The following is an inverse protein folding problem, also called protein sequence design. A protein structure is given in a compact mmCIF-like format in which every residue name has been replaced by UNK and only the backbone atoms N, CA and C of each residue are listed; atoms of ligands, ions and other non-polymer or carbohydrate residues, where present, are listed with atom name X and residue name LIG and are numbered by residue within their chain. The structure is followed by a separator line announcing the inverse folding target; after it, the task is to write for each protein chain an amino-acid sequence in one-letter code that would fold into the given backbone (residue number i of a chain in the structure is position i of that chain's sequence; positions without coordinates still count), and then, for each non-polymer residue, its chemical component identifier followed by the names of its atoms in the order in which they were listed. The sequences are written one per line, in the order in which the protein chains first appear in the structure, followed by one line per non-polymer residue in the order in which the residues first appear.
data_IF_879803450957
#
_entry.id   IF_879803450957
#
_cell.length_a   1.000
_cell.length_b   1.000
_cell.length_c   1.000
_cell.angle_alpha   90.00
_cell.angle_beta   90.00
_cell.angle_gamma   90.00
#
_symmetry.space_group_name_H-M   'P 1'
#
loop_
_entity.id
_entity.type
_entity.pdbx_description
1 polymer ?
#
# COMPACT_ATOMS: atom_id res chain seq x y z
N UNK A 1 4.01 35.81 -1.99
CA UNK A 1 4.58 35.01 -2.30
C UNK A 1 6.04 34.56 -1.79
N UNK A 2 7.06 35.53 -0.94
CA UNK A 2 7.76 35.27 0.17
C UNK A 2 7.39 35.21 1.15
N UNK A 3 5.86 35.59 1.93
CA UNK A 3 5.37 35.58 3.13
C UNK A 3 5.36 34.30 3.51
N UNK A 4 4.90 33.67 2.43
CA UNK A 4 4.71 31.68 2.40
C UNK A 4 5.88 31.35 3.01
N UNK A 5 7.19 31.36 2.74
CA UNK A 5 8.80 31.17 2.75
C UNK A 5 8.89 31.24 4.22
N UNK A 6 8.92 32.60 4.63
CA UNK A 6 9.24 33.26 6.32
C UNK A 6 8.43 32.10 7.04
N UNK A 7 7.10 32.32 6.53
CA UNK A 7 6.42 31.62 7.59
C UNK A 7 6.57 30.23 7.61
N UNK A 8 6.77 29.52 6.57
CA UNK A 8 7.65 27.84 6.48
C UNK A 8 8.97 27.84 6.96
N UNK A 9 9.61 28.61 7.19
CA UNK A 9 10.80 28.31 8.10
C UNK A 9 10.58 28.66 9.35
N UNK A 10 9.86 29.85 9.67
CA UNK A 10 9.10 29.35 11.24
C UNK A 10 8.34 28.18 12.03
N UNK A 11 7.90 27.82 11.27
CA UNK A 11 6.51 26.65 11.72
C UNK A 11 7.02 25.57 11.55
N UNK A 12 8.36 25.29 10.79
CA UNK A 12 8.88 23.84 9.67
C UNK A 12 9.24 23.00 11.49
N UNK A 13 9.93 23.82 12.44
CA UNK A 13 10.18 22.76 13.71
C UNK A 13 9.08 22.43 14.57
N UNK A 14 8.07 23.06 14.45
CA UNK A 14 6.60 23.03 15.11
C UNK A 14 5.70 21.59 13.79
N UNK A 15 6.20 21.58 13.00
CA UNK A 15 4.98 21.02 11.91
C UNK A 15 5.59 19.50 11.89
N UNK A 16 4.35 18.74 12.20
CA UNK A 16 4.65 17.17 11.98
C UNK A 16 3.73 16.57 10.86
N UNK A 17 4.38 16.08 9.71
CA UNK A 17 3.44 15.79 9.09
C UNK A 17 3.69 13.94 9.27
N UNK A 18 2.75 13.45 9.36
CA UNK A 18 3.02 11.94 9.12
C UNK A 18 3.37 11.10 7.75
N UNK A 19 2.73 9.87 7.48
CA UNK A 19 3.53 9.18 6.53
C UNK A 19 4.13 9.49 5.36
N UNK A 20 5.61 9.09 5.52
CA UNK A 20 6.79 10.16 4.79
C UNK A 20 6.54 9.56 3.22
N UNK A 21 6.03 10.79 2.38
CA UNK A 21 6.31 10.48 0.97
C UNK A 21 7.53 10.63 0.26
N UNK A 22 7.56 10.27 -0.23
CA UNK A 22 8.91 10.83 -1.40
C UNK A 22 9.60 11.79 -1.41
N UNK A 23 8.55 12.57 -0.90
CA UNK A 23 8.42 14.14 -0.98
C UNK A 23 8.18 15.26 0.46
N UNK A 24 8.39 14.07 1.74
CA UNK A 24 8.38 14.71 2.72
C UNK A 24 9.07 16.15 2.90
N UNK A 25 9.97 16.61 2.35
CA UNK A 25 10.35 17.99 2.95
C UNK A 25 9.85 18.89 2.06
N UNK A 26 8.99 18.20 1.31
CA UNK A 26 8.46 19.46 0.39
C UNK A 26 6.80 19.57 1.05
N UNK A 27 6.99 18.21 1.79
CA UNK A 27 5.00 18.01 2.21
C UNK A 27 5.15 18.80 4.01
N UNK A 28 6.59 18.78 4.38
CA UNK A 28 6.45 19.82 5.68
C UNK A 28 6.95 21.53 5.23
N UNK A 29 7.26 21.58 4.01
CA UNK A 29 7.09 22.81 3.93
C UNK A 29 6.23 23.83 3.79
N UNK A 30 5.39 22.84 3.11
CA UNK A 30 4.14 23.32 2.28
C UNK A 30 3.01 23.50 3.36
N UNK A 31 3.03 22.29 4.39
CA UNK A 31 2.38 22.10 5.82
C UNK A 31 2.30 23.76 6.68
N UNK A 32 3.96 23.92 6.60
CA UNK A 32 4.27 24.95 7.31
C UNK A 32 3.90 26.08 6.64
N UNK A 33 3.84 26.65 5.24
CA UNK A 33 3.60 27.53 4.87
C UNK A 33 1.77 27.55 5.23
N UNK A 34 1.05 27.24 5.02
CA UNK A 34 -0.32 26.86 4.80
C UNK A 34 -1.31 27.71 6.07
N UNK A 35 -0.38 28.55 7.02
CA UNK A 35 -1.03 29.67 7.80
C UNK A 35 -0.82 31.27 7.15
N UNK A 36 -0.02 31.06 6.02
CA UNK A 36 0.46 32.14 4.98
C UNK A 36 -0.74 32.30 3.82
N UNK A 37 -1.09 31.24 3.57
CA UNK A 37 -2.13 31.43 2.62
C UNK A 37 -3.61 30.91 2.75
N UNK A 38 -3.91 31.07 4.61
CA UNK A 38 -5.39 30.86 4.85
C UNK A 38 -5.74 29.84 5.17
N UNK A 39 -5.04 28.67 4.40
CA UNK A 39 -5.60 26.87 4.31
C UNK A 39 -5.75 26.66 5.67
N UNK A 40 -6.87 25.78 5.79
CA UNK A 40 -7.08 25.01 7.21
C UNK A 40 -6.07 23.82 7.60
N UNK A 41 -6.03 23.50 8.56
CA UNK A 41 -5.49 22.86 9.01
C UNK A 41 -5.76 20.93 7.84
N UNK A 42 -4.57 20.18 7.61
CA UNK A 42 -4.24 19.79 7.09
C UNK A 42 -4.78 19.76 5.22
N UNK A 43 -5.63 20.66 4.93
CA UNK A 43 -6.02 21.29 3.96
C UNK A 43 -5.03 20.78 2.36
N UNK A 44 -3.94 21.48 2.73
CA UNK A 44 -2.91 20.65 1.48
C UNK A 44 -2.48 19.35 1.33
N UNK A 45 -1.91 18.77 2.52
CA UNK A 45 -1.79 16.93 2.81
C UNK A 45 -3.25 16.32 2.40
N UNK A 46 -4.43 17.35 2.21
CA UNK A 46 -5.55 15.97 1.80
C UNK A 46 -6.04 16.44 0.45
N UNK A 47 -5.55 17.33 -0.06
CA UNK A 47 -5.33 18.01 -1.50
C UNK A 47 -4.12 16.90 -2.22
N UNK A 48 -2.81 17.30 -1.90
CA UNK A 48 -1.16 16.34 -2.54
C UNK A 48 -1.97 14.93 -2.36
N UNK A 49 -2.35 13.89 -0.96
CA UNK A 49 -2.88 12.89 -1.25
C UNK A 49 -3.99 13.02 -1.98
N UNK A 50 -4.93 13.34 -2.59
CA UNK A 50 -5.87 13.18 -3.46
C UNK A 50 -4.38 13.34 -4.95
N UNK A 51 -3.75 14.28 -5.13
CA UNK A 51 -3.42 14.12 -6.64
C UNK A 51 -3.02 13.57 -6.84
N UNK A 52 -2.01 12.41 -5.62
CA UNK A 52 -1.06 11.42 -5.81
C UNK A 52 -2.24 10.15 -6.19
N UNK A 53 -2.95 10.16 -5.68
CA UNK A 53 -4.40 8.97 -5.74
C UNK A 53 -4.54 9.12 -7.03
N UNK A 54 -5.04 10.88 -7.53
CA UNK A 54 -5.50 10.55 -9.07
C UNK A 54 -4.34 9.95 -9.92
N UNK A 55 -3.19 10.80 -9.92
CA UNK A 55 -1.97 10.06 -10.69
C UNK A 55 -1.96 8.96 -11.03
N UNK A 56 -2.28 7.95 -9.62
CA UNK A 56 -2.15 6.44 -9.86
C UNK A 56 -3.15 5.80 -10.16
N UNK A 57 -4.63 6.39 -10.44
CA UNK A 57 -5.58 6.33 -10.90
C UNK A 57 -5.37 6.05 -12.70
N UNK A 58 -4.96 7.49 -13.23
CA UNK A 58 -4.62 7.56 -14.32
C UNK A 58 -3.26 6.65 -15.01
N UNK A 59 -2.30 6.23 -13.64
CA UNK A 59 -1.59 5.16 -14.46
C UNK A 59 -2.11 3.71 -14.48
N UNK A 60 -3.24 3.43 -14.17
CA UNK A 60 -3.83 2.62 -14.18
C UNK A 60 -4.54 2.29 -15.65
N UNK A 61 -5.33 3.82 -15.43
CA UNK A 61 -6.08 3.70 -17.27
C UNK A 61 -5.17 3.63 -18.31
N UNK A 62 -3.51 4.42 -18.12
CA UNK A 62 -2.70 4.45 -19.32
C UNK A 62 -2.00 2.81 -19.30
N UNK A 63 -1.99 2.31 -18.11
CA UNK A 63 -1.32 0.66 -18.50
C UNK A 63 -2.61 0.00 -19.27
N UNK A 64 -1.90 -0.58 -20.39
CA UNK A 64 -2.90 -1.79 -20.95
C UNK A 64 -2.66 -2.83 -20.19
N UNK A 65 -1.56 -3.37 -19.42
CA UNK A 65 -1.31 -4.30 -18.33
C UNK A 65 -2.18 -4.55 -17.12
N UNK A 66 -1.78 -3.24 -16.65
CA UNK A 66 -2.90 -2.83 -15.19
C UNK A 66 -4.56 -3.62 -15.69
N UNK A 67 -4.55 -2.94 -16.94
CA UNK A 67 -6.07 -3.31 -17.25
C UNK A 67 -6.27 -4.25 -17.35
N UNK A 68 -5.64 -5.12 -18.10
CA UNK A 68 -5.31 -6.90 -18.30
C UNK A 68 -5.76 -7.63 -17.17
N UNK A 69 -5.02 -6.87 -15.96
CA UNK A 69 -5.35 -7.62 -14.27
C UNK A 69 -6.51 -7.11 -13.60
N UNK A 70 -7.46 -5.81 -14.28
CA UNK A 70 -8.56 -5.70 -13.48
C UNK A 70 -9.16 -6.53 -13.92
N UNK A 71 -9.48 -6.55 -15.27
CA UNK A 71 -10.25 -7.45 -16.09
C UNK A 71 -10.46 -9.08 -15.34
N UNK A 72 -9.51 -9.50 -15.43
CA UNK A 72 -8.89 -10.70 -14.78
C UNK A 72 -9.97 -10.85 -13.64
N UNK A 73 -9.85 -9.98 -12.68
CA UNK A 73 -9.96 -9.88 -11.68
C UNK A 73 -11.75 -9.54 -11.33
N UNK A 74 -12.54 -9.30 -12.46
CA UNK A 74 -13.33 -9.46 -12.78
C UNK A 74 -14.49 -10.62 -12.72
N UNK A 75 -13.72 -11.61 -12.89
CA UNK A 75 -14.17 -12.84 -13.47
C UNK A 75 -13.31 -14.14 -12.30
N UNK A 76 -11.81 -13.84 -12.03
CA UNK A 76 -11.21 -14.70 -11.21
C UNK A 76 -10.91 -13.68 -9.63
N UNK A 77 -10.79 -14.42 -8.58
CA UNK A 77 -10.68 -13.55 -7.47
C UNK A 77 -9.69 -13.73 -6.97
N UNK A 78 -8.35 -14.54 -7.00
CA UNK A 78 -6.99 -14.40 -6.46
C UNK A 78 -6.61 -15.01 -7.99
N UNK A 79 -4.91 -14.81 -7.77
CA UNK A 79 -4.06 -15.39 -8.88
C UNK A 79 -2.78 -15.88 -7.65
N UNK A 80 -2.23 -17.24 -8.08
CA UNK A 80 -1.01 -18.00 -7.40
C UNK A 80 0.03 -18.59 -8.59
N UNK A 81 1.53 -18.54 -8.76
CA UNK A 81 2.05 -18.92 -10.01
C UNK A 81 2.92 -18.42 -10.20
N UNK A 82 3.83 -18.41 -11.09
CA UNK A 82 5.30 -18.02 -11.52
C UNK A 82 4.73 -16.47 -12.07
N UNK A 83 5.34 -15.44 -12.86
CA UNK A 83 4.90 -14.21 -13.16
C UNK A 83 4.96 -14.93 -14.62
N UNK A 84 5.08 -15.66 -15.31
CA UNK A 84 5.38 -16.04 -16.69
C UNK A 84 3.65 -16.62 -17.32
N UNK A 85 3.35 -17.01 -15.87
CA UNK A 85 2.02 -18.07 -15.89
C UNK A 85 0.89 -16.95 -15.90
N UNK A 86 1.09 -16.03 -14.64
CA UNK A 86 0.32 -14.72 -14.94
C UNK A 86 0.15 -14.14 -16.11
N UNK A 87 0.95 -13.85 -16.92
CA UNK A 87 1.07 -13.27 -18.37
C UNK A 87 0.37 -14.41 -19.36
N UNK A 88 1.01 -15.83 -19.58
CA UNK A 88 0.03 -16.59 -20.25
C UNK A 88 -1.49 -16.37 -20.21
N UNK A 89 -1.95 -16.35 -18.84
CA UNK A 89 -2.90 -16.52 -18.10
C UNK A 89 -4.00 -15.33 -18.60
N UNK A 90 -3.40 -13.83 -18.66
CA UNK A 90 -3.79 -12.70 -19.64
C UNK A 90 -4.03 -13.29 -20.80
N UNK A 91 -3.22 -13.48 -21.42
CA UNK A 91 -3.39 -13.66 -23.12
C UNK A 91 -4.02 -15.00 -23.21
N UNK A 92 -4.09 -16.38 -22.71
CA UNK A 92 -5.07 -17.35 -23.10
C UNK A 92 -6.18 -16.71 -22.61
N UNK A 93 -6.82 -16.51 -21.49
CA UNK A 93 -8.26 -16.22 -21.60
C UNK A 93 -8.55 -14.86 -22.24
N UNK A 94 -8.04 -14.10 -22.88
CA UNK A 94 -8.77 -12.76 -23.93
C UNK A 94 -8.98 -11.74 -22.74
N UNK A 95 -8.13 -11.43 -21.45
CA UNK A 95 -8.47 -10.30 -20.78
C UNK A 95 -7.75 -8.92 -21.47
N UNK A 96 -6.95 -9.15 -22.40
CA UNK A 96 -6.36 -8.61 -22.87
C UNK A 96 -6.30 -8.84 -24.52
N UNK A 97 -6.58 -7.73 -25.30
CA UNK A 97 -6.77 -7.78 -27.00
C UNK A 97 -4.81 -8.05 -27.32
N UNK A 98 -5.32 -9.06 -28.74
CA UNK A 98 -4.27 -9.71 -30.00
C UNK A 98 -3.79 -8.19 -29.95
N UNK A 99 -3.45 -7.20 -29.84
CA UNK A 99 -3.68 -5.74 -30.71
C UNK A 99 -2.09 -5.40 -29.25
N UNK A 100 -2.93 -5.07 -28.28
CA UNK A 100 -2.02 -4.65 -27.17
C UNK A 100 -0.75 -5.93 -26.37
N UNK A 101 -1.02 -7.72 -27.01
CA UNK A 101 -0.13 -8.44 -26.74
C UNK A 101 1.12 -8.26 -27.60
N UNK A 102 0.90 -7.74 -28.52
CA UNK A 102 1.54 -7.66 -30.03
C UNK A 102 2.72 -5.88 -29.88
N UNK A 103 2.24 -4.87 -29.11
CA UNK A 103 2.53 -4.01 -28.51
C UNK A 103 3.92 -3.96 -28.06
N UNK A 104 4.89 -3.17 -28.14
CA UNK A 104 6.17 -2.85 -27.54
C UNK A 104 6.01 -2.48 -25.93
N UNK A 105 5.21 -2.24 -25.47
CA UNK A 105 4.69 -2.01 -24.40
C UNK A 105 4.53 -3.39 -23.35
N UNK A 106 3.73 -4.27 -23.74
CA UNK A 106 3.73 -5.79 -23.61
C UNK A 106 4.93 -6.42 -22.73
N UNK A 107 4.80 -6.62 -21.23
CA UNK A 107 5.85 -7.69 -21.06
C UNK A 107 6.25 -8.89 -22.22
N UNK A 108 7.45 -9.37 -22.06
CA UNK A 108 7.30 -10.97 -22.78
C UNK A 108 8.19 -11.85 -21.54
N UNK A 109 8.71 -10.94 -20.79
CA UNK A 109 9.90 -11.99 -19.80
C UNK A 109 8.99 -11.89 -18.27
N UNK A 110 9.46 -12.83 -17.47
CA UNK A 110 8.97 -12.58 -16.03
C UNK A 110 9.85 -11.90 -15.22
N UNK A 111 11.19 -11.19 -15.66
CA UNK A 111 11.34 -10.57 -14.99
C UNK A 111 10.83 -8.98 -15.53
N UNK A 112 10.04 -8.34 -16.65
CA UNK A 112 9.15 -7.73 -17.08
C UNK A 112 7.96 -7.49 -16.49
N UNK A 113 7.25 -8.69 -16.30
CA UNK A 113 5.73 -8.72 -15.45
C UNK A 113 6.04 -8.43 -14.07
N UNK A 114 7.18 -8.55 -13.41
CA UNK A 114 7.47 -8.22 -11.73
C UNK A 114 7.92 -6.84 -11.56
N UNK A 115 8.62 -6.49 -12.65
CA UNK A 115 8.77 -4.75 -13.04
C UNK A 115 7.79 -4.26 -12.85
N UNK A 116 6.64 -4.46 -14.05
CA UNK A 116 5.49 -3.74 -13.96
C UNK A 116 4.16 -3.91 -12.80
N UNK A 117 4.57 -4.56 -12.17
CA UNK A 117 3.57 -5.37 -11.11
C UNK A 117 4.06 -4.68 -9.90
N UNK A 118 5.49 -4.86 -9.54
CA UNK A 118 6.34 -3.13 -8.61
C UNK A 118 5.92 -1.81 -8.99
N UNK A 119 5.78 -1.78 -10.08
CA UNK A 119 5.37 -0.31 -10.48
C UNK A 119 3.96 0.37 -10.53
N UNK A 120 3.22 -0.87 -10.38
CA UNK A 120 1.59 -0.46 -11.19
C UNK A 120 1.18 -0.91 -8.82
N UNK A 121 1.68 -1.28 -8.20
CA UNK A 121 1.74 -2.03 -6.98
C UNK A 121 0.62 -0.82 -6.18
N UNK A 122 1.05 0.33 -5.75
CA UNK A 122 0.22 1.49 -5.31
C UNK A 122 -0.86 1.66 -6.33
N UNK A 123 -0.69 1.78 -7.65
CA UNK A 123 -2.27 1.78 -8.36
C UNK A 123 -2.93 1.04 -8.41
N UNK A 124 -2.67 -0.37 -7.94
CA UNK A 124 -3.56 -1.98 -8.15
C UNK A 124 -4.00 -1.68 -6.47
N UNK A 125 -3.37 -1.24 -5.59
CA UNK A 125 -3.92 -1.44 -3.99
C UNK A 125 -5.37 -0.04 -4.26
N UNK A 126 -5.36 0.54 -4.82
CA UNK A 126 -6.28 1.73 -4.88
C UNK A 126 -7.79 0.91 -5.81
N UNK A 127 -7.47 -0.46 -6.01
CA UNK A 127 -8.72 -0.95 -6.39
C UNK A 127 -9.02 -2.25 -5.71
N UNK A 128 -8.46 -2.25 -4.86
CA UNK A 128 -8.47 -3.46 -3.72
C UNK A 128 -7.87 -4.75 -4.39
N UNK A 129 -6.77 -4.79 -5.18
CA UNK A 129 -5.66 -5.52 -5.88
C UNK A 129 -4.32 -5.69 -4.87
N UNK A 130 -4.31 -6.31 -4.09
CA UNK A 130 -3.07 -6.57 -3.64
C UNK A 130 -2.00 -7.84 -4.13
N UNK A 131 -0.68 -7.59 -4.14
CA UNK A 131 -0.06 -8.39 -5.43
C UNK A 131 1.03 -8.50 -4.39
N UNK A 132 1.84 -9.59 -4.39
CA UNK A 132 2.85 -9.99 -3.20
C UNK A 132 4.05 -11.10 -4.04
N UNK A 133 5.37 -10.64 -3.83
CA UNK A 133 6.37 -11.75 -4.49
C UNK A 133 6.98 -12.71 -3.47
N UNK A 134 6.77 -13.79 -3.52
CA UNK A 134 7.91 -14.94 -2.95
C UNK A 134 9.01 -15.43 -3.53
N UNK A 135 10.10 -16.09 -3.32
CA UNK A 135 10.96 -16.77 -3.06
C UNK A 135 10.96 -18.18 -3.04
N UNK A 136 10.82 -19.09 -3.61
CA UNK A 136 11.22 -20.60 -3.56
C UNK A 136 12.32 -20.54 -3.45
N UNK A 137 13.01 -22.18 -2.18
CA UNK A 137 14.04 -22.75 -1.98
C UNK A 137 14.68 -22.68 -2.92
N UNK A 138 14.59 -22.61 -4.31
CA UNK A 138 15.17 -22.65 -5.78
C UNK A 138 15.32 -21.41 -5.98
N UNK A 139 15.23 -20.32 -5.70
CA UNK A 139 15.35 -18.88 -5.66
C UNK A 139 14.41 -18.49 -6.71
N UNK A 140 13.09 -19.53 -7.18
CA UNK A 140 12.02 -18.77 -8.32
C UNK A 140 12.06 -18.37 -8.29
N UNK A 141 10.95 -17.35 -8.37
CA UNK A 141 9.91 -16.14 -7.95
C UNK A 141 8.59 -16.53 -8.45
N UNK A 142 7.56 -16.49 -7.32
CA UNK A 142 6.14 -16.49 -7.16
C UNK A 142 5.52 -15.41 -6.66
N UNK A 143 4.17 -15.32 -7.53
CA UNK A 143 3.34 -13.85 -7.06
C UNK A 143 2.49 -14.69 -6.69
N UNK A 144 1.76 -13.74 -5.56
CA UNK A 144 0.28 -14.40 -5.24
C UNK A 144 0.07 -13.05 -5.80
N UNK A 145 -1.72 -12.57 -5.86
CA UNK A 145 -2.39 -11.55 -6.55
C UNK A 145 -3.81 -11.76 -5.66
N UNK A 146 -4.49 -10.72 -5.26
CA UNK A 146 -5.33 -10.95 -4.57
C UNK A 146 -6.21 -10.21 -4.00
N UNK A 147 -7.80 -9.68 -4.44
CA UNK A 147 -8.44 -9.02 -4.56
C UNK A 147 -9.06 -9.03 -2.68
N UNK A 148 -8.91 -7.55 -1.94
CA UNK A 148 -9.43 -7.81 -0.76
C UNK A 148 -10.89 -7.26 -0.61
N UNK A 149 -11.37 -8.62 -0.38
CA UNK A 149 -12.68 -8.66 0.00
C UNK A 149 -12.94 -8.34 1.62
N UNK A 150 -13.45 -6.77 1.83
CA UNK A 150 -13.43 -5.93 3.06
C UNK A 150 -14.70 -7.49 3.45
N UNK A 151 -14.46 -8.30 4.28
CA UNK A 151 -15.26 -8.83 5.18
C UNK A 151 -15.64 -8.19 6.18
N UNK A 152 -16.76 -7.42 6.33
CA UNK A 152 -17.33 -6.83 7.15
C UNK A 152 -17.08 -8.04 8.92
N UNK A 153 -17.16 -7.44 9.72
CA UNK A 153 -16.92 -7.68 11.19
C UNK A 153 -16.25 -8.84 11.61
N UNK A 154 -15.14 -7.98 12.97
CA UNK A 154 -14.64 -8.45 13.84
C UNK A 154 -14.68 -10.00 14.20
N UNK A 155 -13.78 -10.10 14.69
CA UNK A 155 -13.65 -10.19 16.29
C UNK A 155 -12.01 -10.79 17.10
N UNK A 156 -11.53 -9.76 18.27
CA UNK A 156 -10.28 -9.73 18.86
C UNK A 156 -9.58 -11.14 18.33
N UNK A 157 -8.19 -11.11 18.17
CA UNK A 157 -7.10 -11.33 18.54
C UNK A 157 -5.89 -10.45 19.66
N UNK A 158 -6.28 -10.13 20.64
CA UNK A 158 -5.33 -9.17 21.38
C UNK A 158 -3.72 -10.55 21.67
N UNK A 159 -2.66 -10.50 21.22
CA UNK A 159 -1.42 -11.39 21.77
C UNK A 159 -1.05 -10.89 22.95
N UNK A 160 -1.59 -11.17 23.93
CA UNK A 160 -0.49 -10.79 24.93
C UNK A 160 -0.63 -11.68 26.01
N UNK A 161 0.74 -13.12 25.86
CA UNK A 161 1.24 -14.29 26.84
C UNK A 161 1.50 -13.23 27.79
N UNK A 162 1.21 -13.47 29.11
CA UNK A 162 2.55 -13.07 30.46
C UNK A 162 1.27 -13.85 31.51
N UNK A 163 1.69 -15.00 31.76
CA UNK A 163 1.04 -15.40 32.91
C UNK A 163 1.99 -16.04 32.97
N UNK A 164 3.46 -15.97 34.02
CA UNK A 164 4.65 -16.50 34.90
C UNK A 164 3.41 -17.03 35.74
N UNK A 165 3.69 -18.12 36.10
CA UNK A 165 3.26 -18.79 37.57
C UNK A 165 3.91 -18.43 38.60
N UNK A 166 3.83 -17.90 39.71
CA UNK A 166 4.11 -18.09 41.18
C UNK A 166 3.06 -17.92 42.35
N UNK A 167 2.85 -18.86 42.77
CA UNK A 167 2.37 -18.48 44.51
C UNK A 167 0.92 -18.19 45.06
N UNK A 168 0.46 -19.38 45.31
CA UNK A 168 -0.38 -19.01 46.28
C UNK A 168 -0.18 -19.01 47.99
N UNK A 169 0.17 -17.86 48.53
CA UNK A 169 0.81 -17.92 50.08
C UNK A 169 0.03 -16.62 50.56
N UNK A 170 -1.12 -17.14 51.65
CA UNK A 170 -1.91 -16.49 52.31
C UNK A 170 -1.20 -15.63 53.16
N UNK A 171 -1.30 -14.55 53.45
CA UNK A 171 -0.94 -13.07 54.48
C UNK A 171 -1.77 -13.51 55.85
N UNK A 172 -2.92 -14.31 56.24
CA UNK A 172 -3.71 -14.40 57.32
C UNK A 172 -3.00 -15.32 58.47
N UNK A 173 -1.99 -15.68 58.68
CA UNK A 173 -1.30 -16.39 59.65
C UNK A 173 -0.03 -15.40 60.66
N UNK A 174 0.16 -14.49 60.90
CA UNK A 174 0.98 -14.11 61.76
C UNK A 174 0.46 -12.67 62.29
N UNK A 175 -0.71 -12.78 63.05
CA UNK A 175 -1.28 -11.99 63.92
C UNK A 175 -1.27 -12.83 65.11
N UNK A 176 -0.45 -13.17 65.78
CA UNK A 176 -0.31 -13.57 67.42
C UNK A 176 1.08 -13.60 67.73
N UNK A 177 1.67 -12.91 68.92
CA UNK A 177 2.57 -12.68 69.95
C UNK A 177 3.60 -11.76 69.30
N UNK A 178 4.24 -11.30 70.11
CA UNK A 178 5.60 -10.32 70.11
C UNK A 178 5.12 -8.70 69.38
#
# INVERSE_FOLDING_TARGET
MLDGLVTSIQEIPHTEVGELSRMADFCRLSTAASNAYGWHENEFMNAYKKNIRNTHIDSLESSTFASGIVKMFERESNFYGRPIELLKRLEDKCYVSEKVIRSRRWPTTSKGVVNYLDRLQESLEMVDIYYNKTKDRTNKTFIAIDRYIKKTSKHKFKSASDNFDDSHIDLNSFKDKF
#
